data_IF_900769154789
#
_entry.id   IF_900769154789
#
_cell.length_a   1.000
_cell.length_b   1.000
_cell.length_c   1.000
_cell.angle_alpha   90.00
_cell.angle_beta   90.00
_cell.angle_gamma   90.00
#
_symmetry.space_group_name_H-M   'P 1'
#
loop_
_entity.id
_entity.type
_entity.pdbx_description
1 polymer ?
#
# COMPACT_ATOMS: atom_id res chain seq x y z
N UNK A 1 -11.66 1.63 -23.41
CA UNK A 1 -11.80 2.38 -22.04
C UNK A 1 -10.95 1.15 -21.03
N UNK A 2 -10.40 1.27 -20.52
CA UNK A 2 -9.13 0.31 -19.62
C UNK A 2 -9.36 0.96 -18.33
N UNK A 3 -9.65 -0.14 -17.38
CA UNK A 3 -10.19 0.05 -16.00
C UNK A 3 -9.03 -0.54 -15.18
N UNK A 4 -8.23 0.56 -14.28
CA UNK A 4 -7.46 0.14 -13.44
C UNK A 4 -8.21 -0.19 -12.27
N UNK A 5 -7.02 -1.16 -11.45
CA UNK A 5 -7.95 -1.45 -10.16
C UNK A 5 -7.82 -0.43 -8.84
N UNK A 6 -6.42 0.69 -8.68
CA UNK A 6 -6.13 1.16 -8.14
C UNK A 6 -7.10 2.59 -8.44
N UNK A 7 -7.56 2.94 -9.90
CA UNK A 7 -7.99 4.24 -10.43
C UNK A 7 -9.71 4.01 -9.78
N UNK A 8 -10.20 2.66 -10.17
CA UNK A 8 -11.56 2.16 -9.48
C UNK A 8 -11.59 2.64 -8.42
N UNK A 9 -10.53 2.90 -7.13
CA UNK A 9 -11.32 2.38 -6.12
C UNK A 9 -11.78 3.63 -5.45
N UNK A 10 -11.43 4.74 -6.20
CA UNK A 10 -12.23 6.38 -5.10
C UNK A 10 -13.40 6.11 -5.70
N UNK A 11 -13.65 5.81 -7.03
CA UNK A 11 -14.54 5.66 -7.97
C UNK A 11 -15.86 4.86 -7.14
N UNK A 12 -15.30 3.84 -6.87
CA UNK A 12 -15.73 2.34 -5.99
C UNK A 12 -16.79 3.33 -4.69
N UNK A 13 -15.73 3.88 -4.51
CA UNK A 13 -15.82 4.52 -2.85
C UNK A 13 -17.08 5.63 -2.86
N UNK A 14 -17.10 6.28 -4.07
CA UNK A 14 -17.79 7.76 -4.10
C UNK A 14 -19.24 7.10 -4.01
N UNK A 15 -19.64 5.85 -5.44
CA UNK A 15 -20.52 5.07 -5.69
C UNK A 15 -21.40 4.12 -4.14
N UNK A 16 -20.39 3.82 -3.52
CA UNK A 16 -20.68 3.49 -2.13
C UNK A 16 -21.57 4.30 -1.38
N UNK A 17 -20.95 5.51 -1.08
CA UNK A 17 -21.26 6.57 -0.13
C UNK A 17 -22.46 6.98 -0.94
N UNK A 18 -22.64 6.88 -2.25
CA UNK A 18 -24.58 7.87 -2.62
C UNK A 18 -25.30 6.58 -2.88
N UNK A 19 -24.80 4.86 -2.20
CA UNK A 19 -26.08 4.13 -2.33
C UNK A 19 -26.55 3.49 -3.27
N UNK A 20 -25.09 3.64 -4.25
CA UNK A 20 -25.10 2.44 -5.31
C UNK A 20 -23.95 1.35 -5.44
N UNK A 21 -24.21 0.53 -5.11
CA UNK A 21 -23.02 -0.77 -4.72
C UNK A 21 -22.91 -0.97 -5.49
N UNK A 22 -23.59 -1.47 -6.93
CA UNK A 22 -24.03 -2.58 -7.67
C UNK A 22 -22.97 -2.79 -8.56
N UNK A 23 -22.46 -1.12 -9.17
CA UNK A 23 -20.66 -1.12 -9.80
C UNK A 23 -19.83 -2.02 -9.18
N UNK A 24 -19.57 -1.79 -7.74
CA UNK A 24 -18.94 -2.17 -7.06
C UNK A 24 -18.87 -3.50 -6.66
N UNK A 25 -20.16 -3.94 -6.64
CA UNK A 25 -19.99 -5.56 -6.36
C UNK A 25 -19.77 -6.08 -8.10
N UNK A 26 -20.18 -5.08 -8.72
CA UNK A 26 -19.39 -6.02 -10.52
C UNK A 26 -18.31 -6.05 -10.54
N UNK A 27 -17.38 -4.90 -10.26
CA UNK A 27 -16.09 -5.28 -10.41
C UNK A 27 -15.25 -5.65 -9.54
N UNK A 28 -15.83 -6.66 -8.19
CA UNK A 28 -15.18 -7.03 -7.32
C UNK A 28 -15.62 -8.58 -8.06
N UNK A 29 -16.52 -9.10 -8.30
CA UNK A 29 -16.45 -9.76 -8.93
C UNK A 29 -15.79 -10.37 -10.55
N UNK A 30 -16.25 -8.92 -11.13
CA UNK A 30 -15.73 -9.53 -12.48
C UNK A 30 -13.96 -9.45 -12.37
N UNK A 31 -13.06 -8.78 -11.59
CA UNK A 31 -11.82 -9.24 -10.89
C UNK A 31 -11.84 -10.08 -10.87
N UNK A 32 -12.66 -10.57 -10.10
CA UNK A 32 -12.25 -11.70 -9.26
C UNK A 32 -12.12 -13.24 -10.30
N UNK A 33 -13.10 -13.07 -11.53
CA UNK A 33 -13.11 -14.00 -12.45
C UNK A 33 -12.24 -13.81 -13.50
N UNK A 34 -11.27 -12.95 -13.25
CA UNK A 34 -9.60 -12.04 -13.87
C UNK A 34 -8.61 -12.87 -13.09
N UNK A 35 -8.59 -12.73 -11.76
CA UNK A 35 -7.73 -13.99 -11.07
C UNK A 35 -7.91 -15.41 -10.78
N UNK A 36 -8.63 -15.91 -11.52
CA UNK A 36 -8.84 -17.09 -11.60
C UNK A 36 -8.36 -17.80 -13.07
N UNK A 37 -8.30 -16.61 -13.65
CA UNK A 37 -7.34 -17.35 -15.34
C UNK A 37 -6.10 -17.75 -15.22
N UNK A 38 -5.20 -18.61 -16.20
CA UNK A 38 -4.07 -18.89 -16.07
C UNK A 38 -3.45 -17.47 -16.60
N UNK A 39 -2.29 -17.37 -16.41
CA UNK A 39 -1.59 -15.94 -16.52
C UNK A 39 -0.39 -17.27 -16.77
N UNK A 40 0.24 -16.63 -18.04
CA UNK A 40 1.32 -17.26 -18.57
C UNK A 40 2.16 -16.12 -19.12
N UNK A 41 3.28 -16.26 -18.43
CA UNK A 41 4.45 -15.09 -19.51
C UNK A 41 5.46 -15.99 -19.70
N UNK A 42 5.65 -15.79 -21.19
CA UNK A 42 6.64 -16.50 -22.18
C UNK A 42 6.20 -17.67 -21.16
N UNK A 43 7.66 -18.34 -20.54
CA UNK A 43 7.85 -19.83 -19.80
C UNK A 43 7.55 -19.95 -18.10
N UNK A 44 6.94 -18.70 -17.85
CA UNK A 44 6.49 -18.62 -16.26
C UNK A 44 5.06 -18.62 -16.38
N UNK A 45 4.60 -19.28 -15.18
CA UNK A 45 3.14 -19.20 -14.28
C UNK A 45 3.15 -18.09 -13.44
N UNK A 46 2.41 -17.28 -13.63
CA UNK A 46 2.20 -16.17 -12.16
C UNK A 46 1.52 -16.69 -11.29
N UNK A 47 1.98 -16.18 -10.11
CA UNK A 47 0.67 -16.89 -8.92
C UNK A 47 -0.20 -17.27 -9.09
N UNK A 48 -0.88 -17.53 -8.57
CA UNK A 48 -2.50 -17.39 -8.75
C UNK A 48 -3.55 -16.96 -8.36
N UNK A 49 -3.11 -16.47 -6.48
CA UNK A 49 -3.50 -15.19 -6.64
C UNK A 49 -3.14 -13.38 -6.93
N UNK A 50 -2.32 -13.48 -8.15
CA UNK A 50 -2.03 -12.03 -8.86
C UNK A 50 -3.19 -11.72 -9.27
N UNK A 51 -3.54 -10.45 -8.71
CA UNK A 51 -4.76 -9.57 -9.40
C UNK A 51 -4.33 -8.93 -10.64
N UNK A 52 -5.29 -8.25 -11.83
CA UNK A 52 -4.48 -7.97 -12.76
C UNK A 52 -4.16 -6.18 -12.27
N UNK A 53 -3.48 -5.76 -12.74
CA UNK A 53 -3.15 -4.02 -12.76
C UNK A 53 -4.18 -3.22 -13.52
N UNK A 54 -5.16 -3.90 -14.54
CA UNK A 54 -6.13 -3.11 -15.30
C UNK A 54 -6.75 -4.36 -16.37
N UNK A 55 -8.03 -3.94 -16.95
CA UNK A 55 -8.54 -4.73 -17.41
C UNK A 55 -9.52 -3.45 -19.03
N UNK A 56 -9.81 -4.21 -19.85
CA UNK A 56 -10.90 -3.92 -20.67
C UNK A 56 -11.85 -4.63 -21.66
N UNK A 57 -12.24 -3.82 -21.97
CA UNK A 57 -13.79 -4.38 -22.73
C UNK A 57 -13.24 -4.78 -24.06
N UNK A 58 -13.14 -5.92 -24.81
CA UNK A 58 -13.03 -6.36 -26.23
C UNK A 58 -14.45 -6.67 -26.68
N UNK A 59 -14.87 -6.28 -28.06
CA UNK A 59 -15.87 -6.49 -28.57
C UNK A 59 -15.39 -7.35 -29.66
N UNK A 60 -15.63 -9.01 -29.84
CA UNK A 60 -15.48 -10.09 -30.57
C UNK A 60 -16.28 -9.62 -31.99
N UNK A 61 -15.92 -10.10 -32.94
CA UNK A 61 -16.75 -9.76 -34.40
C UNK A 61 -17.77 -10.19 -34.39
N UNK A 62 -18.23 -11.14 -33.70
CA UNK A 62 -19.33 -11.75 -33.17
C UNK A 62 -20.03 -11.48 -32.38
N UNK A 63 -19.89 -10.11 -32.08
CA UNK A 63 -20.57 -9.09 -31.12
C UNK A 63 -20.47 -9.72 -29.46
N UNK A 64 -19.53 -10.68 -29.21
CA UNK A 64 -19.64 -10.87 -27.79
C UNK A 64 -18.53 -9.79 -27.37
N UNK A 65 -18.70 -9.81 -25.98
CA UNK A 65 -17.66 -9.07 -25.00
C UNK A 65 -16.91 -9.82 -24.03
N UNK A 66 -15.65 -9.55 -24.35
CA UNK A 66 -14.34 -10.04 -23.77
C UNK A 66 -13.89 -9.29 -22.96
N UNK A 67 -13.41 -9.80 -21.90
CA UNK A 67 -12.77 -9.13 -20.60
C UNK A 67 -11.23 -9.49 -20.76
N UNK A 68 -10.43 -8.51 -21.30
CA UNK A 68 -9.25 -8.37 -21.62
C UNK A 68 -8.29 -8.07 -20.62
N UNK A 69 -7.66 -9.05 -19.54
CA UNK A 69 -6.60 -8.52 -18.16
C UNK A 69 -5.34 -7.99 -18.76
N UNK A 70 -4.61 -6.94 -17.87
CA UNK A 70 -3.38 -7.05 -18.06
C UNK A 70 -2.56 -6.89 -16.87
N UNK A 71 -1.77 -8.48 -16.08
CA UNK A 71 -0.98 -8.84 -15.22
C UNK A 71 0.12 -8.22 -15.20
N UNK A 72 0.47 -7.43 -16.00
CA UNK A 72 1.84 -6.49 -16.10
C UNK A 72 2.49 -7.10 -17.55
N UNK A 73 2.05 -8.16 -18.69
CA UNK A 73 2.63 -8.39 -19.60
C UNK A 73 2.51 -7.44 -21.00
N UNK A 74 1.97 -6.53 -20.78
CA UNK A 74 1.79 -5.61 -21.76
C UNK A 74 2.16 -3.87 -21.16
N UNK A 75 1.99 -3.84 -19.86
CA UNK A 75 2.71 -3.07 -18.95
C UNK A 75 4.28 -2.55 -19.47
N UNK A 76 4.23 -1.48 -19.46
CA UNK A 76 6.15 -1.14 -19.80
C UNK A 76 6.95 -1.03 -19.01
N UNK A 77 7.99 -1.83 -19.10
CA UNK A 77 9.33 -2.33 -18.21
C UNK A 77 8.44 -3.72 -17.47
N UNK A 78 7.31 -4.10 -17.73
CA UNK A 78 6.91 -5.69 -17.38
C UNK A 78 6.58 -5.42 -15.26
N UNK A 79 6.22 -4.44 -15.23
CA UNK A 79 5.66 -4.21 -13.94
C UNK A 79 4.56 -5.07 -12.99
N UNK A 80 4.90 -6.01 -12.17
CA UNK A 80 4.27 -6.34 -11.37
C UNK A 80 3.44 -5.61 -9.71
N UNK A 81 1.45 -5.65 -10.74
CA UNK A 81 1.10 -4.76 -9.99
C UNK A 81 0.86 -5.32 -8.50
N UNK A 82 1.74 -5.21 -7.52
CA UNK A 82 1.30 -5.86 -6.38
C UNK A 82 0.68 -5.04 -5.40
N UNK A 83 -0.10 -4.39 -5.82
CA UNK A 83 -0.88 -3.23 -4.95
C UNK A 83 -2.63 -3.48 -5.06
N UNK A 84 -2.85 -4.24 -6.57
CA UNK A 84 -4.11 -4.29 -6.98
C UNK A 84 -5.01 -5.63 -5.96
N UNK A 85 -3.89 -6.98 -5.36
CA UNK A 85 -4.16 -7.71 -4.23
C UNK A 85 -5.06 -7.20 -3.43
N UNK A 86 -3.77 -5.87 -2.51
CA UNK A 86 -4.06 -5.51 -1.59
C UNK A 86 -5.66 -4.46 -1.65
N UNK A 87 -5.52 -3.14 -2.72
CA UNK A 87 -6.79 -2.78 -3.47
C UNK A 87 -8.36 -3.60 -3.31
N UNK A 88 -8.12 -4.52 -4.15
CA UNK A 88 -9.41 -5.71 -3.89
C UNK A 88 -9.97 -5.70 -2.49
N UNK A 89 -9.13 -6.52 -1.44
CA UNK A 89 -9.23 -7.11 -0.44
C UNK A 89 -10.03 -5.43 0.47
N UNK A 90 -9.69 -4.30 0.24
CA UNK A 90 -9.81 -3.69 1.20
C UNK A 90 -11.13 -2.98 0.53
N UNK A 91 -11.13 -2.56 -0.87
CA UNK A 91 -12.77 -2.45 -1.32
C UNK A 91 -13.73 -3.46 -0.82
N UNK A 92 -13.49 -4.38 -1.15
CA UNK A 92 -14.50 -5.41 -0.31
C UNK A 92 -14.74 -5.23 1.07
N UNK A 93 -14.16 -4.78 1.83
CA UNK A 93 -13.99 -4.48 3.22
C UNK A 93 -14.84 -3.05 3.28
N UNK A 94 -14.76 -2.17 2.03
CA UNK A 94 -15.65 -1.09 2.21
C UNK A 94 -16.96 -1.22 1.16
N UNK A 95 -17.00 -2.16 0.85
CA UNK A 95 -18.49 -2.49 -0.08
C UNK A 95 -18.95 -3.33 1.59
N UNK A 96 -18.65 -4.37 1.93
CA UNK A 96 -19.63 -5.01 2.78
C UNK A 96 -19.58 -4.21 4.00
N UNK A 97 -19.10 -3.28 4.63
CA UNK A 97 -19.13 -2.20 5.61
C UNK A 97 -20.43 -0.98 4.83
N UNK A 98 -20.27 -0.76 3.99
CA UNK A 98 -21.45 -0.04 3.39
C UNK A 98 -22.49 0.05 3.34
N UNK A 99 -22.81 -1.66 2.77
CA UNK A 99 -24.31 -2.01 2.13
C UNK A 99 -24.84 -3.05 3.48
N UNK A 100 -23.82 -3.46 4.36
CA UNK A 100 -24.30 -4.31 5.61
C UNK A 100 -24.77 -5.78 4.75
N UNK A 101 -24.21 -5.61 3.93
CA UNK A 101 -24.42 -7.30 2.81
C UNK A 101 -23.25 -8.11 2.92
N UNK A 102 -22.94 -9.27 3.93
CA UNK A 102 -22.13 -9.93 3.62
C UNK A 102 -22.10 -11.60 2.50
N UNK A 103 -23.43 -11.48 1.71
CA UNK A 103 -23.48 -12.58 1.15
C UNK A 103 -22.13 -12.52 -0.08
N UNK A 104 -21.70 -11.61 -0.43
CA UNK A 104 -20.71 -11.47 -1.48
C UNK A 104 -19.52 -12.02 -1.35
N UNK A 105 -19.18 -11.49 0.26
CA UNK A 105 -17.61 -12.29 1.28
C UNK A 105 -17.71 -13.29 1.39
N UNK A 106 -18.77 -14.10 1.74
CA UNK A 106 -19.03 -15.21 1.95
C UNK A 106 -19.35 -16.18 0.89
N UNK A 107 -19.04 -15.81 -0.64
CA UNK A 107 -19.31 -16.90 -1.76
C UNK A 107 -17.87 -17.21 -1.43
N UNK A 108 -18.12 -18.93 -1.78
CA UNK A 108 -16.91 -19.67 -1.93
C UNK A 108 -15.58 -19.13 -2.79
N UNK A 109 -16.12 -18.56 -4.12
CA UNK A 109 -15.01 -17.96 -4.81
C UNK A 109 -14.15 -16.81 -3.95
N UNK A 110 -15.06 -15.89 -3.53
CA UNK A 110 -14.70 -14.61 -3.17
C UNK A 110 -13.35 -14.77 -1.73
N UNK A 111 -13.87 -15.82 -0.82
CA UNK A 111 -12.96 -16.08 0.12
C UNK A 111 -11.67 -17.18 -0.60
N UNK A 112 -11.58 -17.87 -1.76
CA UNK A 112 -10.82 -18.68 -2.16
C UNK A 112 -10.14 -17.42 -2.74
N UNK A 113 -10.30 -16.68 -3.65
CA UNK A 113 -9.48 -15.56 -3.78
C UNK A 113 -8.50 -14.53 -2.82
N UNK A 114 -9.47 -14.06 -2.03
CA UNK A 114 -8.85 -13.62 -0.66
C UNK A 114 -7.95 -14.93 -0.38
N UNK A 115 -8.10 -15.75 -0.45
CA UNK A 115 -6.95 -16.76 0.58
C UNK A 115 -5.61 -17.03 0.03
N UNK A 116 -6.12 -16.91 -1.90
CA UNK A 116 -5.05 -17.08 -3.02
C UNK A 116 -3.98 -15.26 -2.81
N UNK A 117 -4.84 -14.28 -2.55
CA UNK A 117 -3.69 -13.14 -2.37
C UNK A 117 -3.22 -13.50 -1.21
N UNK A 118 -3.35 -13.96 -0.19
CA UNK A 118 -3.21 -13.96 1.35
C UNK A 118 -1.78 -14.91 1.34
N UNK A 119 -1.86 -15.71 0.53
CA UNK A 119 -0.87 -16.85 0.02
C UNK A 119 0.36 -16.68 -0.56
N UNK A 120 0.29 -15.12 -1.61
CA UNK A 120 1.51 -14.83 -1.96
C UNK A 120 1.85 -13.86 -1.18
N UNK A 121 1.35 -13.20 -0.20
CA UNK A 121 1.61 -12.36 0.05
C UNK A 121 2.55 -12.45 1.69
N UNK A 122 1.85 -13.96 2.38
CA UNK A 122 2.51 -14.36 3.74
C UNK A 122 3.10 -15.47 3.37
N UNK A 123 3.27 -15.92 1.96
CA UNK A 123 4.40 -16.98 1.50
C UNK A 123 5.93 -16.53 2.75
N UNK A 124 6.18 -17.55 2.66
CA UNK A 124 7.62 -17.78 3.22
C UNK A 124 9.07 -17.62 2.32
N UNK A 125 10.15 -17.05 2.88
CA UNK A 125 11.44 -16.78 2.08
C UNK A 125 12.23 -16.82 2.33
N UNK A 126 13.39 -16.28 1.84
CA UNK A 126 14.39 -15.81 2.26
C UNK A 126 14.60 -14.50 2.84
N UNK A 127 13.36 -13.24 2.97
CA UNK A 127 13.31 -12.54 3.43
C UNK A 127 13.17 -12.26 5.30
N UNK A 128 14.75 -11.82 5.45
CA UNK A 128 14.60 -11.35 6.76
C UNK A 128 13.65 -10.67 7.32
N UNK A 129 12.94 -10.14 6.70
CA UNK A 129 12.08 -8.77 7.81
C UNK A 129 10.76 -9.00 7.58
N UNK A 130 9.78 -8.63 8.46
CA UNK A 130 8.22 -8.79 8.02
C UNK A 130 8.13 -8.01 6.59
N UNK A 131 8.57 -7.83 6.35
CA UNK A 131 7.68 -6.29 5.08
C UNK A 131 7.56 -7.14 3.79
N UNK A 132 6.85 -6.50 3.11
CA UNK A 132 6.86 -7.01 1.27
C UNK A 132 8.28 -6.60 0.81
N UNK A 133 9.33 -7.38 0.03
CA UNK A 133 10.06 -7.33 -0.57
C UNK A 133 9.57 -7.00 -2.13
N UNK A 134 9.81 -5.85 -2.58
CA UNK A 134 8.85 -5.42 -3.71
C UNK A 134 9.88 -4.78 -5.40
N UNK A 135 9.66 -5.11 -6.23
CA UNK A 135 10.37 -4.58 -6.95
C UNK A 135 10.11 -3.13 -7.22
N UNK A 136 10.84 -2.81 -8.77
CA UNK A 136 10.27 -0.67 -8.83
C UNK A 136 9.56 -0.92 -9.41
N UNK A 137 8.53 0.27 -9.40
CA UNK A 137 7.60 0.27 -10.67
C UNK A 137 6.22 -0.26 -9.85
N UNK A 138 6.24 -0.99 -8.10
CA UNK A 138 5.35 -2.04 -7.96
C UNK A 138 3.91 -1.34 -7.47
N UNK A 139 3.64 -0.37 -7.20
CA UNK A 139 2.49 0.51 -6.70
C UNK A 139 2.30 1.92 -7.46
N UNK A 140 1.22 2.71 -6.72
CA UNK A 140 0.89 3.80 -7.58
C UNK A 140 2.08 4.26 -8.41
N UNK A 141 3.03 4.69 -8.19
CA UNK A 141 4.04 4.68 -8.72
C UNK A 141 5.00 3.42 -9.72
N UNK A 142 4.69 3.64 -10.84
CA UNK A 142 4.73 2.35 -11.93
C UNK A 142 5.60 2.13 -12.84
N UNK A 143 6.71 3.21 -12.57
CA UNK A 143 8.00 4.02 -13.37
C UNK A 143 9.16 3.71 -11.91
N UNK A 144 10.45 2.96 -12.98
CA UNK A 144 11.77 3.08 -12.39
C UNK A 144 12.02 4.59 -11.11
N UNK A 145 11.41 4.71 -9.62
CA UNK A 145 11.68 5.74 -9.46
C UNK A 145 12.63 5.66 -7.77
N UNK A 146 13.18 3.91 -7.72
CA UNK A 146 13.98 3.64 -6.67
C UNK A 146 13.19 3.18 -5.62
N UNK A 147 11.93 3.23 -5.84
CA UNK A 147 10.73 2.40 -4.34
C UNK A 147 10.64 0.79 -4.35
N UNK A 148 11.99 0.49 -4.92
CA UNK A 148 12.90 -1.23 -5.35
C UNK A 148 12.82 -1.38 -3.36
N UNK A 149 12.67 -2.47 -2.71
CA UNK A 149 12.85 -2.84 -1.69
C UNK A 149 11.77 -2.82 -0.78
N UNK A 150 11.77 -2.29 0.38
CA UNK A 150 10.49 -2.05 1.10
C UNK A 150 9.21 -1.22 1.23
N UNK A 151 9.23 -0.68 0.02
CA UNK A 151 8.42 0.63 0.18
C UNK A 151 7.01 0.83 1.14
N UNK A 152 6.65 2.08 2.04
CA UNK A 152 6.15 2.58 2.84
C UNK A 152 4.68 2.16 2.04
N UNK A 153 4.53 2.66 1.06
CA UNK A 153 3.11 2.47 0.44
C UNK A 153 2.57 0.97 0.24
N UNK A 154 3.75 -0.12 -0.35
CA UNK A 154 3.14 -1.04 -0.55
C UNK A 154 3.25 -1.79 1.45
N UNK A 155 3.68 -1.28 2.10
CA UNK A 155 3.86 -1.91 3.54
C UNK A 155 2.42 -1.52 4.01
N UNK A 156 2.06 -0.33 3.86
CA UNK A 156 0.63 0.64 4.90
C UNK A 156 -0.45 -0.26 3.72
N UNK A 157 0.02 -0.69 2.59
CA UNK A 157 -1.74 -1.58 2.03
C UNK A 157 -1.55 -3.05 2.58
N UNK A 158 -0.52 -3.55 2.55
CA UNK A 158 -0.22 -5.10 3.00
C UNK A 158 -1.03 -4.94 4.26
N UNK A 159 -0.54 -3.75 5.40
CA UNK A 159 -1.13 -4.03 6.82
C UNK A 159 -2.55 -3.95 6.62
N UNK A 160 -3.06 -2.62 5.96
CA UNK A 160 -5.14 -2.25 6.18
C UNK A 160 -5.17 -3.44 5.28
N UNK A 161 -4.94 -4.23 4.33
CA UNK A 161 -5.50 -5.38 3.07
C UNK A 161 -5.11 -6.90 4.79
N UNK A 162 -4.49 -6.99 5.80
CA UNK A 162 -4.12 -8.03 6.64
C UNK A 162 -5.48 -7.67 7.88
N UNK A 163 -5.61 -6.29 7.88
CA UNK A 163 -6.85 -6.47 8.94
C UNK A 163 -7.79 -6.30 8.31
N UNK A 164 -8.24 -5.83 6.96
CA UNK A 164 -9.45 -6.16 6.35
C UNK A 164 -9.35 -7.45 6.64
N UNK A 165 -8.83 -8.13 6.04
CA UNK A 165 -9.17 -9.73 5.80
C UNK A 165 -9.24 -10.65 7.54
N UNK A 166 -8.87 -10.48 7.96
CA UNK A 166 -8.55 -10.64 9.75
C UNK A 166 -10.19 -10.53 9.90
N UNK A 167 -11.04 -9.77 9.41
CA UNK A 167 -12.63 -9.74 9.96
C UNK A 167 -13.49 -10.10 8.56
N UNK A 168 -12.62 -10.41 7.35
CA UNK A 168 -13.66 -10.90 6.06
C UNK A 168 -13.56 -12.11 5.92
N UNK A 169 -12.59 -12.74 6.49
CA UNK A 169 -12.30 -14.66 6.40
C UNK A 169 -13.27 -15.22 7.49
N UNK A 170 -14.13 -16.65 6.84
CA UNK A 170 -14.79 -17.38 7.49
C UNK A 170 -14.12 -17.99 8.61
N UNK A 171 -14.70 -17.96 9.91
CA UNK A 171 -14.11 -19.01 10.78
C UNK A 171 -14.16 -20.53 10.34
N UNK A 172 -13.99 -20.95 9.55
CA UNK A 172 -13.61 -22.32 9.33
C UNK A 172 -12.02 -23.03 9.32
N UNK A 173 -11.71 -24.11 9.14
CA UNK A 173 -10.39 -24.75 9.80
C UNK A 173 -9.35 -23.45 8.68
N UNK A 174 -9.25 -23.86 7.42
CA UNK A 174 -8.57 -23.00 6.96
C UNK A 174 -8.67 -21.67 7.31
N UNK A 175 -9.68 -20.91 7.37
CA UNK A 175 -9.22 -19.42 7.67
C UNK A 175 -9.27 -19.23 9.02
N UNK A 176 -8.89 -20.36 10.17
CA UNK A 176 -8.74 -19.83 11.28
C UNK A 176 -6.67 -19.86 11.12
N UNK A 177 -6.64 -20.68 10.33
CA UNK A 177 -4.89 -20.87 10.23
C UNK A 177 -4.16 -19.42 9.29
N UNK A 178 -5.15 -19.38 8.58
CA UNK A 178 -5.03 -17.73 7.66
C UNK A 178 -5.00 -16.73 9.01
N UNK A 179 -5.97 -16.23 9.73
CA UNK A 179 -6.26 -15.92 10.87
C UNK A 179 -4.63 -15.70 11.65
N UNK A 180 -4.35 -16.91 12.10
CA UNK A 180 -3.50 -16.59 13.04
C UNK A 180 -1.98 -16.61 12.68
N UNK A 181 -1.93 -16.86 10.98
CA UNK A 181 -0.72 -16.11 10.80
C UNK A 181 -1.08 -14.43 10.17
N UNK A 182 -2.05 -14.22 9.84
CA UNK A 182 -2.22 -12.67 9.83
C UNK A 182 -1.89 -11.89 10.99
N UNK A 183 -2.41 -12.56 11.80
CA UNK A 183 -1.88 -12.10 13.52
C UNK A 183 -0.67 -11.79 13.72
N UNK A 184 -0.06 -13.05 13.35
CA UNK A 184 1.44 -13.09 13.77
C UNK A 184 2.37 -11.94 12.77
N UNK A 185 2.20 -11.84 11.51
CA UNK A 185 2.70 -10.97 10.67
C UNK A 185 1.98 -9.36 10.97
N UNK A 186 0.85 -8.68 11.52
CA UNK A 186 0.49 -7.76 11.81
C UNK A 186 1.76 -7.31 13.05
N UNK A 187 1.48 -8.09 14.13
CA UNK A 187 2.05 -7.70 14.75
C UNK A 187 3.74 -7.26 14.70
N UNK A 188 4.50 -8.41 13.94
CA UNK A 188 5.64 -8.07 13.50
C UNK A 188 5.56 -6.66 12.53
N UNK A 189 4.52 -6.75 11.67
CA UNK A 189 4.63 -5.66 10.79
C UNK A 189 4.70 -4.03 11.80
N UNK A 190 3.86 -4.49 12.59
CA UNK A 190 3.28 -2.80 13.39
C UNK A 190 4.78 -2.60 13.89
N UNK A 191 5.36 -3.52 14.68
CA UNK A 191 6.45 -3.13 15.63
C UNK A 191 7.53 -2.77 14.33
N UNK A 192 8.01 -3.19 13.28
CA UNK A 192 9.10 -2.92 12.52
C UNK A 192 8.97 -1.78 11.91
N UNK A 193 7.54 -1.16 11.09
CA UNK A 193 7.18 -0.27 10.64
C UNK A 193 6.87 1.42 11.83
N UNK A 194 6.88 0.84 13.07
CA UNK A 194 6.98 1.69 13.65
C UNK A 194 7.93 2.30 14.79
N UNK A 195 9.08 0.96 14.48
CA UNK A 195 10.44 1.39 14.90
C UNK A 195 11.21 1.63 14.37
N UNK A 196 11.18 1.46 12.65
CA UNK A 196 12.49 1.75 12.26
C UNK A 196 12.19 2.60 10.73
N UNK A 197 10.75 2.36 10.40
CA UNK A 197 10.42 3.30 9.23
C UNK A 197 10.14 5.04 9.98
N UNK A 198 9.73 4.96 11.15
CA UNK A 198 9.10 6.75 11.61
C UNK A 198 10.60 7.01 11.83
N UNK A 199 10.01 8.06 11.39
CA UNK A 199 10.92 9.74 11.37
C UNK A 199 10.43 10.86 12.03
N UNK A 200 11.23 11.32 12.88
CA UNK A 200 10.88 13.05 13.59
C UNK A 200 12.24 13.07 14.07
N UNK A 201 12.04 14.27 14.76
CA UNK A 201 13.61 15.55 14.79
C UNK A 201 14.30 14.39 15.98
N UNK A 202 13.31 13.78 16.74
CA UNK A 202 14.53 12.92 17.77
C UNK A 202 14.84 12.22 16.94
N UNK A 203 14.87 11.11 16.50
CA UNK A 203 14.85 10.21 15.39
C UNK A 203 16.31 10.45 14.88
N UNK A 204 15.74 11.13 13.76
CA UNK A 204 16.77 12.05 12.89
C UNK A 204 18.17 12.72 13.31
N UNK A 205 18.20 12.84 14.80
CA UNK A 205 18.99 13.29 15.92
C UNK A 205 20.20 11.92 15.92
N UNK A 206 19.15 10.53 16.44
CA UNK A 206 19.66 9.77 16.67
C UNK A 206 20.64 9.00 15.49
N UNK A 207 20.14 8.79 14.33
CA UNK A 207 20.46 8.17 13.34
C UNK A 207 21.46 9.32 12.40
N UNK A 208 21.95 10.28 13.14
CA UNK A 208 22.95 11.25 12.75
C UNK A 208 24.15 10.99 13.56
N UNK A 209 23.74 10.54 14.61
CA UNK A 209 25.07 9.78 15.71
C UNK A 209 25.39 8.31 15.62
N UNK A 210 24.97 8.02 14.80
CA UNK A 210 24.96 6.49 14.81
C UNK A 210 26.52 6.19 14.15
N UNK A 211 26.36 4.99 15.04
CA UNK A 211 28.47 4.48 14.62
C UNK A 211 28.20 3.13 13.93
N UNK A 212 28.93 3.58 12.69
CA UNK A 212 28.98 2.17 11.74
C UNK A 212 29.43 1.13 11.89
N UNK A 213 29.21 -0.38 11.38
CA UNK A 213 29.62 -1.68 11.40
C UNK A 213 29.23 -2.56 12.61
N UNK A 214 28.38 -2.06 13.25
CA UNK A 214 27.59 -2.73 14.63
C UNK A 214 27.50 -4.09 14.49
N UNK A 215 28.05 -5.02 14.81
CA UNK A 215 28.08 -6.43 14.78
C UNK A 215 27.33 -6.56 16.15
N UNK A 216 26.23 -6.73 16.42
CA UNK A 216 25.51 -7.45 17.84
C UNK A 216 23.97 -7.41 17.87
N UNK A 217 23.15 -8.21 18.38
CA UNK A 217 21.98 -8.23 18.76
C UNK A 217 21.41 -6.81 19.30
N UNK A 218 22.37 -6.16 20.31
CA UNK A 218 21.87 -5.09 20.89
C UNK A 218 22.74 -3.64 20.00
N UNK A 219 22.98 -3.86 18.44
CA UNK A 219 23.20 -2.92 17.83
C UNK A 219 22.06 -1.72 17.70
N UNK A 220 22.19 -0.80 18.09
CA UNK A 220 21.45 0.65 17.25
C UNK A 220 21.13 0.85 16.34
N UNK A 221 21.90 0.69 15.35
CA UNK A 221 22.10 0.96 14.01
C UNK A 221 22.11 -0.55 12.88
N UNK A 222 20.60 -0.99 13.61
CA UNK A 222 20.44 -2.59 12.78
C UNK A 222 20.65 -2.59 11.43
N UNK A 223 20.64 -1.53 10.75
CA UNK A 223 20.66 -1.63 8.99
C UNK A 223 22.05 -1.41 8.57
N UNK A 224 23.11 -0.98 9.51
CA UNK A 224 24.42 -0.41 9.30
C UNK A 224 24.35 0.98 8.18
N UNK A 225 23.17 1.96 8.70
CA UNK A 225 23.11 2.93 7.79
C UNK A 225 24.74 4.33 8.05
N UNK A 226 25.28 4.61 6.70
CA UNK A 226 25.83 5.77 7.00
C UNK A 226 25.16 7.10 7.50
N UNK A 227 25.29 7.65 8.55
CA UNK A 227 25.38 8.94 8.93
C UNK A 227 25.71 10.31 7.56
N UNK A 228 26.65 10.02 6.88
CA UNK A 228 27.23 10.53 5.98
C UNK A 228 26.06 10.40 4.42
N UNK A 229 25.36 9.42 4.44
CA UNK A 229 24.60 9.32 3.35
C UNK A 229 23.35 10.33 3.87
N UNK A 230 22.81 10.72 4.43
CA UNK A 230 21.83 11.54 4.90
C UNK A 230 21.71 12.57 3.99
N UNK A 231 20.59 12.39 3.46
CA UNK A 231 20.56 14.18 2.60
C UNK A 231 20.07 15.21 2.77
N UNK A 232 21.33 16.54 2.85
CA UNK A 232 21.03 18.19 3.20
C UNK A 232 19.78 18.33 3.51
N UNK A 233 19.18 18.71 2.15
CA UNK A 233 17.54 18.64 2.58
C UNK A 233 16.55 18.51 3.43
N UNK A 234 16.98 17.26 4.06
CA UNK A 234 15.89 16.44 5.24
C UNK A 234 15.90 17.04 6.54
N UNK A 235 17.45 17.67 6.87
CA UNK A 235 17.59 19.29 7.60
C UNK A 235 16.40 20.03 7.86
N UNK A 236 16.57 20.57 6.69
CA UNK A 236 15.35 21.97 6.67
C UNK A 236 14.58 21.63 6.66
N UNK A 237 14.29 20.45 6.01
CA UNK A 237 12.68 19.81 5.61
C UNK A 237 12.18 19.47 6.96
N UNK A 238 12.85 18.84 8.01
CA UNK A 238 12.19 18.32 9.63
C UNK A 238 12.11 19.58 10.03
N UNK A 239 10.66 19.24 10.16
CA UNK A 239 10.22 20.23 11.58
C UNK A 239 10.52 19.85 13.42
N UNK A 240 10.72 20.90 14.06
CA UNK A 240 10.74 20.56 15.60
C UNK A 240 9.84 19.41 16.17
N UNK A 241 8.36 19.85 15.47
CA UNK A 241 6.88 18.89 16.12
C UNK A 241 6.99 18.27 14.43
N UNK A 242 6.59 17.13 14.47
CA UNK A 242 5.59 16.63 13.56
C UNK A 242 6.61 15.32 13.02
N UNK A 243 6.46 14.47 12.61
CA UNK A 243 7.22 12.88 12.12
C UNK A 243 6.61 12.57 10.72
N UNK A 244 6.92 11.47 9.84
CA UNK A 244 6.50 11.09 8.84
C UNK A 244 6.97 9.12 9.13
N UNK A 245 6.54 8.58 8.34
CA UNK A 245 7.22 7.29 8.02
C UNK A 245 7.96 7.65 6.53
N UNK A 246 9.12 6.77 6.46
CA UNK A 246 10.16 7.64 5.50
C UNK A 246 9.52 6.45 4.47
N UNK A 247 10.32 6.78 3.32
CA UNK A 247 9.96 6.18 1.75
C UNK A 247 9.95 4.61 2.01
N UNK A 248 11.46 3.96 2.29
CA UNK A 248 11.98 2.79 2.16
C UNK A 248 13.09 2.14 3.31
N UNK A 249 13.17 1.26 3.62
CA UNK A 249 14.12 0.64 5.01
C UNK A 249 15.13 -0.59 4.42
N UNK A 250 16.12 -0.81 3.91
CA UNK A 250 16.81 -1.76 3.42
C UNK A 250 17.99 -2.18 4.06
N UNK A 251 18.96 -3.08 3.95
CA UNK A 251 19.79 -3.07 4.21
C UNK A 251 20.74 -2.10 3.76
N UNK A 252 21.84 -1.06 4.59
CA UNK A 252 22.62 -0.38 4.39
C UNK A 252 22.11 0.62 3.43
N UNK A 253 20.61 0.80 3.38
CA UNK A 253 19.50 1.84 2.86
C UNK A 253 18.68 2.24 3.49
N UNK A 254 18.43 3.89 3.94
CA UNK A 254 17.16 4.55 3.76
C UNK A 254 16.60 5.53 2.91
N UNK A 255 15.81 5.17 2.70
CA UNK A 255 15.37 6.16 1.55
C UNK A 255 14.41 7.27 2.74
N UNK A 256 14.58 8.44 2.57
CA UNK A 256 14.47 9.43 3.76
C UNK A 256 13.14 9.93 3.01
N UNK A 257 12.49 10.21 1.79
CA UNK A 257 11.56 10.67 1.11
C UNK A 257 10.45 10.11 1.75
N UNK A 258 9.56 11.50 1.58
CA UNK A 258 8.31 11.27 1.86
C UNK A 258 7.79 11.01 1.25
N UNK A 259 6.39 9.98 1.15
CA UNK A 259 5.05 9.76 0.32
C UNK A 259 3.95 9.57 0.96
N UNK A 260 3.44 10.55 0.56
CA UNK A 260 1.83 10.84 1.05
C UNK A 260 0.91 9.56 0.83
N UNK A 261 0.89 8.80 -0.17
CA UNK A 261 -0.37 7.82 0.13
C UNK A 261 0.22 6.39 1.27
N UNK A 262 1.71 6.53 1.82
CA UNK A 262 1.85 5.39 2.34
C UNK A 262 1.81 5.95 4.00
N UNK A 263 1.50 7.31 4.08
CA UNK A 263 1.80 7.79 5.10
C UNK A 263 0.13 8.07 5.57
N UNK A 264 -0.59 8.44 4.82
CA UNK A 264 -2.26 8.46 4.62
C UNK A 264 -3.13 7.03 4.89
N UNK A 265 -2.28 6.31 4.24
CA UNK A 265 -2.46 4.85 4.69
C UNK A 265 -2.24 4.08 5.95
N UNK A 266 -0.78 4.71 6.16
CA UNK A 266 -0.39 4.59 7.46
C UNK A 266 -1.42 5.13 8.89
N UNK A 267 -2.18 5.76 8.84
CA UNK A 267 -3.31 6.78 9.67
C UNK A 267 -4.38 6.20 9.19
N UNK A 268 -5.34 5.82 8.17
CA UNK A 268 -5.99 5.26 7.85
C UNK A 268 -6.60 3.59 8.87
N UNK A 269 -5.31 2.99 8.42
CA UNK A 269 -4.96 1.84 8.64
C UNK A 269 -4.72 1.46 10.47
N UNK A 270 -4.82 2.58 10.91
CA UNK A 270 -4.05 2.55 12.53
C UNK A 270 -2.95 2.23 12.74
N UNK A 271 -1.71 1.77 11.26
CA UNK A 271 -0.66 1.26 12.03
C UNK A 271 0.29 2.44 12.68
N UNK A 272 -0.09 3.64 11.96
CA UNK A 272 0.56 5.06 12.89
C UNK A 272 -0.09 4.73 14.37
N UNK A 273 0.52 5.00 15.22
CA UNK A 273 -0.24 5.94 16.74
C UNK A 273 -1.03 6.70 16.47
N UNK A 274 -1.64 7.36 17.74
CA UNK A 274 -2.73 8.38 17.90
C UNK A 274 -1.25 9.76 17.74
N UNK A 275 -0.09 9.64 18.28
CA UNK A 275 1.07 10.49 18.39
C UNK A 275 1.40 10.55 17.33
N UNK A 276 1.48 9.47 16.25
CA UNK A 276 2.55 9.43 14.80
C UNK A 276 1.18 9.94 13.69
N UNK A 277 0.09 9.86 14.47
CA UNK A 277 -0.98 10.35 13.08
C UNK A 277 -1.41 11.91 13.82
N UNK A 278 -0.63 12.31 14.68
CA UNK A 278 -1.12 13.81 14.90
C UNK A 278 0.65 14.41 14.74
N UNK A 279 1.83 13.64 14.40
CA UNK A 279 3.01 14.17 14.19
C UNK A 279 2.97 14.15 12.49
N UNK A 280 2.17 13.42 11.81
CA UNK A 280 1.95 13.41 10.52
C UNK A 280 1.23 14.75 9.87
N UNK A 281 0.09 14.99 10.69
CA UNK A 281 -0.54 15.97 10.51
C UNK A 281 0.25 17.45 10.84
N UNK A 282 0.78 17.75 11.76
CA UNK A 282 1.62 18.53 12.39
C UNK A 282 2.58 18.46 10.95
N UNK A 283 3.00 18.04 10.60
CA UNK A 283 4.23 17.92 9.72
C UNK A 283 3.24 18.82 8.19
N UNK A 284 2.55 18.09 7.80
CA UNK A 284 1.58 18.46 7.07
C UNK A 284 1.59 20.25 6.64
N UNK A 285 1.04 20.50 8.16
CA UNK A 285 0.31 22.30 8.52
C UNK A 285 2.03 22.39 8.31
N UNK A 286 3.15 22.44 8.91
CA UNK A 286 4.56 22.98 9.04
C UNK A 286 4.96 23.21 7.79
N UNK A 287 5.16 22.17 6.71
CA UNK A 287 5.52 22.03 5.12
C UNK A 287 4.64 22.28 4.71
N UNK A 288 3.33 23.00 4.72
CA UNK A 288 2.38 23.37 3.45
C UNK A 288 2.82 23.15 2.20
N UNK A 289 3.53 24.33 1.92
CA UNK A 289 3.98 24.71 1.12
C UNK A 289 4.64 23.88 0.12
N UNK A 290 5.30 22.44 0.87
CA UNK A 290 6.90 21.62 0.53
C UNK A 290 5.54 20.56 0.28
N UNK A 291 4.40 20.12 0.35
CA UNK A 291 3.78 18.96 0.69
C UNK A 291 2.48 19.15 -0.20
N UNK A 292 1.85 20.64 0.19
CA UNK A 292 0.66 20.72 -0.71
C UNK A 292 0.71 21.68 -2.03
N UNK A 293 1.04 22.63 -1.21
CA UNK A 293 1.56 24.04 -2.06
C UNK A 293 -0.21 24.33 -2.97
N UNK A 294 -0.17 25.04 -4.38
CA UNK A 294 -1.50 25.31 -4.57
C UNK A 294 -1.75 23.96 -5.33
N UNK A 295 -1.89 22.97 -5.14
CA UNK A 295 -2.38 21.96 -5.90
C UNK A 295 -2.00 20.41 -4.93
N UNK A 296 -3.18 20.30 -3.69
CA UNK A 296 -3.50 19.09 -3.21
C UNK A 296 -3.01 18.10 -3.87
N UNK A 297 -2.61 16.97 -3.96
CA UNK A 297 -1.20 16.67 -2.78
C UNK A 297 0.07 16.38 -3.83
N UNK A 298 1.07 16.53 -3.15
CA UNK A 298 2.68 15.70 -3.85
C UNK A 298 2.57 14.34 -3.73
N UNK A 299 2.72 13.84 -4.26
CA UNK A 299 2.87 12.55 -4.54
C UNK A 299 4.07 11.76 -3.98
N UNK A 300 5.51 12.61 -3.65
CA UNK A 300 6.48 12.47 -2.65
C UNK A 300 7.11 13.74 -3.06
N UNK A 301 7.95 14.24 -1.79
CA UNK A 301 8.92 14.91 -1.50
C UNK A 301 10.13 14.45 -0.90
N UNK A 302 11.33 15.42 -1.48
CA UNK A 302 12.33 14.77 -1.43
C UNK A 302 13.27 14.23 -2.17
N UNK A 303 14.24 14.01 -3.06
CA UNK A 303 14.86 13.52 -3.83
C UNK A 303 15.11 14.82 -5.31
N UNK A 304 15.76 14.23 -6.36
CA UNK A 304 16.55 15.23 -7.63
C UNK A 304 14.69 15.72 -8.39
N UNK A 305 13.73 14.89 -8.49
CA UNK A 305 12.79 15.77 -8.88
C UNK A 305 11.26 15.62 -7.96
N UNK A 306 10.65 16.67 -7.83
CA UNK A 306 9.01 16.54 -7.49
C UNK A 306 8.34 16.21 -8.95
N UNK A 307 7.71 15.08 -8.12
CA UNK A 307 6.97 14.52 -8.93
C UNK A 307 4.97 14.92 -8.41
N UNK A 308 4.55 15.95 -9.14
CA UNK A 308 3.00 15.67 -8.72
C UNK A 308 1.70 14.55 -8.82
N UNK A 309 1.16 14.79 -7.73
CA UNK A 309 0.00 13.36 -7.89
C UNK A 309 -0.77 13.77 -8.90
N UNK A 310 -0.96 13.16 -10.13
CA UNK A 310 -1.48 12.96 -11.27
C UNK A 310 -3.37 11.95 -11.11
N UNK A 311 -3.21 11.65 -9.65
CA UNK A 311 -4.67 10.81 -9.63
C UNK A 311 -5.20 11.75 -8.88
N UNK A 312 -6.70 11.63 -10.04
CA UNK A 312 -8.08 12.67 -8.64
C UNK A 312 -8.18 11.35 -7.81
N UNK A 313 -8.80 11.97 -6.55
CA UNK A 313 -9.57 11.52 -5.64
C UNK A 313 -9.27 10.21 -4.07
N UNK A 314 -8.55 9.40 -4.21
CA UNK A 314 -8.29 8.93 -2.57
C UNK A 314 -7.72 9.41 -1.65
N UNK A 315 -6.58 10.42 -1.84
CA UNK A 315 -5.67 10.94 -0.83
C UNK A 315 -6.32 12.44 -0.28
N UNK A 316 -7.32 13.78 -1.37
CA UNK A 316 -8.00 14.46 -1.07
C UNK A 316 -8.88 14.21 -0.12
N UNK A 317 -9.32 13.01 -0.28
CA UNK A 317 -10.61 12.60 0.87
C UNK A 317 -9.75 12.19 2.54
N UNK A 318 -8.75 11.48 2.49
CA UNK A 318 -8.32 11.29 3.85
C UNK A 318 -7.85 13.05 4.57
N UNK A 319 -7.66 14.04 3.93
CA UNK A 319 -7.37 15.48 4.41
C UNK A 319 -8.90 16.20 5.08
N UNK A 320 -9.77 16.15 3.81
CA UNK A 320 -10.98 16.84 4.19
C UNK A 320 -11.55 15.70 4.95
N UNK A 321 -11.87 14.82 5.82
CA UNK A 321 -12.37 14.32 6.38
C UNK A 321 -11.62 14.61 7.94
N UNK A 322 -10.47 14.72 8.09
CA UNK A 322 -9.61 15.20 9.04
C UNK A 322 -9.95 16.76 9.15
N UNK A 323 -10.13 17.52 8.32
CA UNK A 323 -10.07 18.83 9.12
C UNK A 323 -11.69 19.39 8.86
N UNK A 324 -12.66 18.22 9.02
CA UNK A 324 -14.31 18.77 9.80
C UNK A 324 -14.12 18.09 10.67
N UNK A 325 -13.47 17.14 11.43
CA UNK A 325 -13.82 16.69 12.88
C UNK A 325 -12.74 17.78 13.71
N UNK A 326 -13.08 18.85 13.79
CA UNK A 326 -12.76 19.65 14.91
C UNK A 326 -14.06 19.64 15.93
N UNK A 327 -14.08 20.29 17.62
CA UNK A 327 -15.21 19.76 18.09
C UNK A 327 -16.81 20.77 17.56
#
# INVERSE_FOLDING_TARGET
MVVFVRDFVPSGLAFLMRGEPEIVKNFLLKTLRLQAREKKFDHFKLGEGAMPASFKVRHERDGKEKLQADFGETAIGRVAPVDSGFWWIILLRAYTKSTRDRSLVEMPECQKGMRLILTLCLSEGFNTFPTLLCPDGCCMIDRRMGVYGYPIEIQALFFMALKCALVLLKHDEEGKEFADRIAKRLHALSYHLRSYFWLDFRQLNDIYRYKTEEYSHTAVNKFNVMPDSLPDWLFDFMPTRGGYFIGNVSPARMDFRWFCLGNCLAILSSLATPDQSAAIMDLVEERWTELVGEMPLKLCHGGKEIIPYVGQSLVSFVIVSYGQAGP
#
